data_IF_033289208193
#
_entry.id   IF_033289208193
#
_cell.length_a   1.000
_cell.length_b   1.000
_cell.length_c   1.000
_cell.angle_alpha   90.00
_cell.angle_beta   90.00
_cell.angle_gamma   90.00
#
_symmetry.space_group_name_H-M   'P 1'
#
loop_
_entity.id
_entity.type
_entity.pdbx_description
1 polymer ?
#
# COMPACT_ATOMS: atom_id res chain seq x y z
N UNK A 1 12.02 -3.08 1.07
CA UNK A 1 10.56 -3.35 0.54
C UNK A 1 10.70 -4.90 0.26
N UNK A 2 9.15 -5.66 1.77
CA UNK A 2 9.36 -7.53 1.87
C UNK A 2 8.71 -7.95 0.21
N UNK A 3 9.35 -8.82 0.74
CA UNK A 3 8.59 -9.98 -0.92
C UNK A 3 7.22 -9.53 -1.11
N UNK A 4 6.48 -9.96 -0.08
CA UNK A 4 4.79 -9.91 -0.32
C UNK A 4 4.47 -8.90 -0.80
N UNK A 5 5.18 -7.71 -0.70
CA UNK A 5 4.72 -6.51 -1.63
C UNK A 5 5.11 -5.98 -2.78
N UNK A 6 6.27 -6.72 -3.25
CA UNK A 6 6.75 -6.98 -4.30
C UNK A 6 5.76 -8.36 -5.14
N UNK A 7 5.80 -9.08 -5.19
CA UNK A 7 5.28 -10.02 -5.70
C UNK A 7 2.77 -9.51 -5.80
N UNK A 8 2.77 -8.69 -4.73
CA UNK A 8 1.08 -8.10 -5.15
C UNK A 8 1.58 -6.93 -5.72
N UNK A 9 2.46 -6.10 -5.88
CA UNK A 9 2.64 -5.10 -7.00
C UNK A 9 2.81 -5.54 -8.88
N UNK A 10 3.38 -7.02 -8.40
CA UNK A 10 3.18 -7.58 -9.92
C UNK A 10 2.38 -8.04 -10.19
N UNK A 11 1.54 -8.82 -9.18
CA UNK A 11 0.42 -9.51 -9.74
C UNK A 11 -0.84 -8.54 -9.92
N UNK A 12 -0.82 -7.00 -9.19
CA UNK A 12 -1.72 -6.39 -9.45
C UNK A 12 -1.35 -5.37 -10.47
N UNK A 13 -0.42 -4.92 -11.12
CA UNK A 13 -0.10 -4.23 -12.24
C UNK A 13 0.76 -5.14 -13.25
N UNK A 14 1.05 -6.14 -13.35
CA UNK A 14 1.82 -6.75 -13.77
C UNK A 14 3.32 -5.72 -14.33
N UNK A 15 4.57 -6.49 -14.94
CA UNK A 15 5.76 -6.06 -15.00
C UNK A 15 5.82 -4.25 -15.63
N UNK A 16 5.05 -4.14 -16.39
CA UNK A 16 5.39 -2.97 -16.92
C UNK A 16 4.44 -2.03 -16.00
N UNK A 17 3.63 -2.32 -15.12
CA UNK A 17 3.38 -1.33 -14.04
C UNK A 17 3.55 -1.61 -12.87
N UNK A 18 5.08 -2.71 -12.65
CA UNK A 18 5.24 -2.70 -11.26
C UNK A 18 6.01 -1.64 -11.24
N UNK A 19 7.16 -1.25 -11.93
CA UNK A 19 8.12 -0.53 -12.21
C UNK A 19 7.72 0.75 -11.77
N UNK A 20 6.71 1.23 -12.64
CA UNK A 20 6.22 2.46 -12.58
C UNK A 20 5.50 3.13 -11.21
N UNK A 21 4.97 1.62 -10.42
CA UNK A 21 4.26 1.35 -8.95
C UNK A 21 6.02 1.67 -7.60
N UNK A 22 6.62 1.01 -8.17
CA UNK A 22 8.38 1.13 -7.73
C UNK A 22 8.52 2.09 -8.12
N UNK A 23 8.89 3.29 -8.19
CA UNK A 23 9.12 4.71 -9.19
C UNK A 23 8.40 5.75 -7.94
N UNK A 24 6.62 5.31 -7.59
CA UNK A 24 6.13 6.16 -7.45
C UNK A 24 5.89 6.12 -5.76
N UNK A 25 6.71 5.08 -5.21
CA UNK A 25 6.82 4.64 -3.99
C UNK A 25 8.23 4.57 -2.94
N UNK A 26 9.47 4.61 -4.47
CA UNK A 26 10.61 5.06 -3.91
C UNK A 26 10.52 6.28 -2.43
N UNK A 27 9.81 7.61 -3.39
CA UNK A 27 10.73 8.48 -1.85
C UNK A 27 10.06 8.26 -0.82
N UNK A 28 9.13 7.56 -0.81
CA UNK A 28 8.26 6.92 0.72
C UNK A 28 9.14 5.87 2.01
N UNK A 29 10.04 5.17 0.64
CA UNK A 29 11.00 4.02 1.44
C UNK A 29 12.23 5.21 1.85
N UNK A 30 12.50 5.40 1.03
CA UNK A 30 13.73 7.04 0.98
C UNK A 30 13.28 7.87 2.20
N UNK A 31 12.25 8.10 2.81
CA UNK A 31 11.92 8.74 4.16
C UNK A 31 11.62 8.16 5.00
N UNK A 32 11.59 6.90 5.28
CA UNK A 32 11.55 5.80 6.42
C UNK A 32 10.22 5.64 6.48
N UNK A 33 9.31 5.85 5.63
CA UNK A 33 7.57 4.86 5.99
C UNK A 33 7.44 3.17 5.86
N UNK A 34 6.83 3.08 6.89
CA UNK A 34 6.68 1.45 7.35
C UNK A 34 5.93 1.09 6.15
N UNK A 35 6.57 -0.35 6.16
CA UNK A 35 5.84 -1.35 5.09
C UNK A 35 4.32 -1.38 4.86
N UNK A 36 3.82 -0.97 6.58
CA UNK A 36 2.15 -1.07 6.83
C UNK A 36 1.36 -0.29 5.73
N UNK A 37 2.12 0.90 5.99
CA UNK A 37 1.99 2.61 5.00
C UNK A 37 1.75 2.10 3.28
N UNK A 38 2.88 1.44 2.52
CA UNK A 38 3.04 0.75 1.16
C UNK A 38 1.64 -0.13 1.08
N UNK A 39 1.80 -1.21 1.94
CA UNK A 39 0.80 -2.23 1.85
C UNK A 39 -0.99 -1.36 1.88
N UNK A 40 -0.92 -0.41 2.70
CA UNK A 40 -2.15 0.55 2.49
C UNK A 40 -2.46 0.77 1.45
N UNK A 41 -1.41 1.09 0.73
CA UNK A 41 -1.58 2.35 -0.30
C UNK A 41 -1.72 1.07 -1.42
N UNK A 42 -0.71 0.36 -1.48
CA UNK A 42 -1.13 -0.98 -2.40
C UNK A 42 -2.41 -1.56 -2.76
N UNK A 43 -3.49 -1.76 -1.51
CA UNK A 43 -4.47 -2.31 -1.14
C UNK A 43 -5.81 -1.41 -1.55
N UNK A 44 -5.33 0.21 -1.39
CA UNK A 44 -6.34 1.02 -1.96
C UNK A 44 -6.50 1.41 -2.92
N UNK A 45 -5.20 1.29 -3.86
CA UNK A 45 -5.12 1.64 -5.16
C UNK A 45 -5.65 0.77 -6.09
N UNK A 46 -6.26 -1.00 -6.07
CA UNK A 46 -7.15 -1.24 -6.44
C UNK A 46 -6.54 -1.43 -8.04
N UNK A 47 -5.37 -2.11 -8.14
CA UNK A 47 -4.49 -1.92 -9.78
C UNK A 47 -5.07 -1.00 -10.15
N UNK A 48 -4.98 0.39 -9.63
CA UNK A 48 -5.02 1.92 -10.65
C UNK A 48 -3.46 2.45 -10.14
N UNK A 49 -2.71 2.87 -11.02
CA UNK A 49 -1.37 3.59 -11.11
C UNK A 49 -1.69 4.87 -10.44
N UNK A 50 -2.74 5.82 -11.01
CA UNK A 50 -3.37 6.84 -10.93
C UNK A 50 -3.64 7.27 -9.44
N UNK A 51 -4.41 5.75 -8.95
CA UNK A 51 -4.46 5.77 -7.34
C UNK A 51 -3.78 5.84 -6.67
N UNK A 52 -2.19 4.54 -6.91
CA UNK A 52 -1.09 4.57 -5.89
C UNK A 52 -0.34 6.37 -5.60
N UNK A 53 0.28 7.17 -7.13
CA UNK A 53 0.19 8.49 -6.52
C UNK A 53 -1.00 9.53 -5.82
N UNK A 54 -2.01 8.99 -5.96
CA UNK A 54 -3.24 9.75 -5.23
C UNK A 54 -2.93 9.27 -3.50
N UNK A 55 -2.94 7.70 -3.48
CA UNK A 55 -2.78 7.66 -1.75
C UNK A 55 -0.90 7.77 -1.31
N UNK A 56 0.31 8.03 -2.55
CA UNK A 56 1.25 8.32 -2.12
C UNK A 56 1.05 9.58 -1.37
N UNK A 57 0.25 10.96 -2.22
CA UNK A 57 0.12 12.03 -2.18
C UNK A 57 -0.78 12.38 -0.64
N UNK A 58 -1.56 11.28 -0.08
CA UNK A 58 -2.64 11.55 0.87
C UNK A 58 -1.83 10.64 2.04
N UNK A 59 -0.64 9.47 2.07
CA UNK A 59 0.39 9.06 3.57
C UNK A 59 0.84 10.54 3.47
N UNK A 60 1.51 11.25 2.65
CA UNK A 60 2.11 11.96 3.34
C UNK A 60 1.41 13.54 3.88
N UNK A 61 0.20 14.15 3.31
CA UNK A 61 -0.25 14.29 4.13
C UNK A 61 -1.35 13.70 5.64
N UNK A 62 -1.67 12.61 5.65
CA UNK A 62 -2.18 12.05 6.57
C UNK A 62 -2.43 10.65 6.58
N UNK A 63 -1.03 9.71 6.99
CA UNK A 63 -1.15 9.03 6.96
C UNK A 63 -2.08 7.55 8.15
N UNK A 64 -2.71 8.17 8.72
CA UNK A 64 -3.54 8.00 10.12
C UNK A 64 -5.39 8.02 9.39
N UNK A 65 -5.40 8.25 8.17
CA UNK A 65 -6.55 8.24 7.16
C UNK A 65 -6.78 7.40 6.08
N UNK A 66 -5.16 7.06 6.06
CA UNK A 66 -5.16 5.86 5.31
C UNK A 66 -5.00 5.40 5.42
N UNK A 67 -4.43 4.16 7.18
CA UNK A 67 -4.41 3.24 7.73
C UNK A 67 -6.28 2.75 7.90
N UNK A 68 -6.42 4.07 7.97
CA UNK A 68 -8.22 3.72 8.57
C UNK A 68 -8.93 3.28 7.37
N UNK A 69 -9.06 4.11 5.84
CA UNK A 69 -9.29 3.83 4.70
C UNK A 69 -9.15 2.03 4.56
N UNK A 70 -7.64 1.48 4.73
CA UNK A 70 -7.73 0.55 4.53
C UNK A 70 -7.87 -0.61 5.45
N UNK A 71 -7.75 -0.33 6.93
CA UNK A 71 -7.56 -1.34 7.71
C UNK A 71 -9.08 -1.54 8.53
N UNK A 72 -10.11 -0.55 8.39
CA UNK A 72 -11.49 -0.46 8.88
C UNK A 72 -12.56 -0.24 8.26
N UNK A 73 -13.18 -0.95 8.75
CA UNK A 73 -14.67 -0.53 8.10
C UNK A 73 -15.69 -0.21 9.91
N UNK A 74 -15.98 1.26 9.57
CA UNK A 74 -16.23 2.08 11.05
C UNK A 74 -15.05 1.56 11.78
N UNK A 75 -15.76 1.23 13.07
CA UNK A 75 -14.51 0.69 13.69
C UNK A 75 -14.33 -0.33 13.82
N UNK A 76 -14.42 -1.47 13.11
CA UNK A 76 -14.22 -2.83 12.88
C UNK A 76 -12.88 -3.04 12.21
N UNK A 77 -11.70 -3.21 12.72
CA UNK A 77 -10.71 -3.79 12.31
C UNK A 77 -10.74 -5.14 11.20
N UNK A 78 -10.99 -4.69 10.06
CA UNK A 78 -11.00 -6.16 8.94
C UNK A 78 -10.01 -6.28 8.23
N UNK A 79 -8.29 -5.61 8.65
CA UNK A 79 -7.08 -6.36 8.11
C UNK A 79 -6.36 -5.59 8.80
N UNK A 80 -4.96 -6.59 9.13
CA UNK A 80 -3.45 -6.26 9.44
C UNK A 80 -2.37 -5.60 8.62
N UNK A 81 -2.37 -4.98 8.37
CA UNK A 81 -1.41 -4.08 7.16
C UNK A 81 0.12 -4.25 8.09
N UNK A 82 0.01 -4.59 9.36
CA UNK A 82 1.68 -4.71 10.47
C UNK A 82 1.66 -5.78 9.32
N UNK A 83 1.24 -7.17 8.87
CA UNK A 83 1.24 -8.81 8.92
C UNK A 83 1.36 -8.35 6.75
N UNK A 84 1.96 -9.22 6.16
CA UNK A 84 2.36 -9.47 5.03
C UNK A 84 1.30 -10.20 4.35
N UNK A 85 0.67 -9.48 3.03
CA UNK A 85 -0.10 -9.91 2.23
C UNK A 85 -0.40 -11.81 2.03
N UNK A 86 -1.74 -11.99 2.93
CA UNK A 86 -1.94 -13.50 2.71
C UNK A 86 -1.74 -13.99 3.79
N UNK A 87 -0.79 -13.61 4.63
CA UNK A 87 -1.48 -13.86 6.23
C UNK A 87 -3.17 -14.23 6.97
N UNK A 88 -2.99 -14.92 7.26
CA UNK A 88 -4.54 -14.52 7.47
C UNK A 88 -5.31 -13.56 8.08
N UNK A 89 -5.94 -12.73 7.43
CA UNK A 89 -6.34 -11.47 8.14
C UNK A 89 -7.08 -11.60 8.79
N UNK A 90 -7.74 -11.21 10.23
CA UNK A 90 -8.34 -11.56 11.25
C UNK A 90 -9.60 -12.34 11.04
#
# INVERSE_FOLDING_TARGET
MSPDIVERIEKDFGKEGAAAVEELLKPLIEDGYSERIIRCIIHLSASNIRSVRQYCDASVRDWRDLISWAEYDANCRIRDFNQPFGSCDL
#
